data_IF_607507794002
#
_entry.id   IF_607507794002
#
_cell.length_a   1.000
_cell.length_b   1.000
_cell.length_c   1.000
_cell.angle_alpha   90.00
_cell.angle_beta   90.00
_cell.angle_gamma   90.00
#
_symmetry.space_group_name_H-M   'P 1'
#
loop_
_entity.id
_entity.type
_entity.pdbx_description
1 polymer ?
#
# COMPACT_ATOMS: atom_id res chain seq x y z
N UNK A 1 21.65 -31.24 54.64
CA UNK A 1 21.21 -31.05 55.91
C UNK A 1 21.44 -29.93 56.98
N UNK A 2 20.18 -29.08 57.31
CA UNK A 2 19.02 -29.57 57.59
C UNK A 2 18.32 -27.94 57.36
N UNK A 3 17.04 -27.64 56.81
CA UNK A 3 15.86 -28.04 57.22
C UNK A 3 14.75 -26.77 57.77
N UNK A 4 13.83 -26.37 57.67
CA UNK A 4 12.61 -25.73 57.78
C UNK A 4 11.76 -24.65 57.35
N UNK A 5 10.87 -24.83 56.66
CA UNK A 5 9.53 -25.02 56.92
C UNK A 5 9.22 -23.53 57.50
N UNK A 6 8.36 -22.56 57.09
CA UNK A 6 6.62 -22.99 57.53
C UNK A 6 5.78 -21.63 56.74
N UNK A 7 4.74 -22.19 56.07
CA UNK A 7 3.26 -21.52 55.90
C UNK A 7 3.18 -20.18 56.61
N UNK A 8 2.05 -19.69 55.74
CA UNK A 8 0.83 -18.91 56.32
C UNK A 8 0.44 -18.30 55.12
N UNK A 9 -0.54 -19.12 53.97
CA UNK A 9 -2.35 -18.90 54.54
C UNK A 9 -2.96 -17.43 53.91
N UNK A 10 -3.52 -17.64 52.76
CA UNK A 10 -4.41 -17.16 51.97
C UNK A 10 -5.40 -16.11 53.23
N UNK A 11 -6.45 -15.44 52.38
CA UNK A 11 -7.68 -15.51 52.01
C UNK A 11 -7.90 -14.87 50.41
N UNK A 12 -9.38 -15.89 50.20
CA UNK A 12 -10.12 -15.77 49.38
C UNK A 12 -11.32 -14.70 49.38
N UNK A 13 -11.83 -13.87 48.57
CA UNK A 13 -12.90 -13.06 48.61
C UNK A 13 -13.55 -13.52 47.34
N UNK A 14 -14.51 -14.15 48.05
CA UNK A 14 -15.80 -14.06 47.33
C UNK A 14 -16.66 -13.41 47.17
N UNK A 15 -16.88 -12.66 46.13
CA UNK A 15 -18.23 -11.79 46.31
C UNK A 15 -19.34 -12.55 45.18
N UNK A 16 -20.26 -12.84 45.90
CA UNK A 16 -21.47 -13.45 45.36
C UNK A 16 -22.48 -11.93 44.50
N UNK A 17 -22.89 -12.21 43.42
CA UNK A 17 -23.80 -11.47 42.82
C UNK A 17 -25.06 -12.03 42.74
N UNK A 18 -26.17 -11.46 43.38
CA UNK A 18 -27.56 -11.95 43.21
C UNK A 18 -28.34 -11.45 42.23
N UNK A 19 -29.27 -12.10 41.37
CA UNK A 19 -29.74 -11.55 40.08
C UNK A 19 -30.86 -10.45 40.63
N UNK A 20 -31.22 -9.44 40.08
CA UNK A 20 -32.27 -8.75 39.67
C UNK A 20 -33.41 -9.01 38.82
N UNK A 21 -34.48 -8.81 38.71
CA UNK A 21 -35.41 -9.12 37.98
C UNK A 21 -35.74 -8.23 37.13
N UNK A 22 -36.48 -8.16 35.57
CA UNK A 22 -36.89 -7.20 34.52
C UNK A 22 -37.51 -6.63 34.69
N UNK A 23 -36.94 -5.14 34.40
CA UNK A 23 -38.00 -3.77 33.90
C UNK A 23 -37.90 -3.69 32.15
N UNK A 24 -39.10 -4.07 31.80
CA UNK A 24 -39.66 -3.77 30.32
C UNK A 24 -39.45 -2.60 29.91
N UNK A 25 -38.76 -2.83 28.19
CA UNK A 25 -38.65 -1.29 27.61
C UNK A 25 -38.32 -2.04 26.35
N UNK A 26 -39.08 -1.20 25.53
CA UNK A 26 -39.16 -1.68 23.80
C UNK A 26 -38.32 -2.03 23.10
N UNK A 27 -38.15 -3.19 22.46
CA UNK A 27 -37.39 -3.14 20.79
C UNK A 27 -37.43 -2.22 19.48
N UNK A 28 -36.01 -2.15 19.81
CA UNK A 28 -35.75 -1.53 18.60
C UNK A 28 -34.16 -2.24 18.57
N UNK A 29 -34.34 -2.90 17.14
CA UNK A 29 -33.52 -4.08 16.52
C UNK A 29 -32.16 -3.67 15.99
N UNK A 30 -31.06 -3.69 16.91
CA UNK A 30 -29.70 -3.43 16.31
C UNK A 30 -29.23 -4.28 16.47
N UNK A 31 -28.82 -5.70 14.75
CA UNK A 31 -28.17 -6.38 14.77
C UNK A 31 -26.87 -6.32 14.84
N UNK A 32 -25.91 -6.61 16.16
CA UNK A 32 -24.31 -6.90 16.04
C UNK A 32 -24.15 -8.28 16.02
N UNK A 33 -23.59 -8.60 14.62
CA UNK A 33 -22.78 -9.60 14.69
C UNK A 33 -21.16 -9.29 15.52
N UNK A 34 -21.53 -10.12 16.45
CA UNK A 34 -20.16 -10.58 16.88
C UNK A 34 -19.42 -11.73 16.33
N UNK A 35 -18.62 -11.50 15.27
CA UNK A 35 -17.62 -12.59 14.61
C UNK A 35 -16.57 -12.69 15.69
N UNK A 36 -16.68 -14.13 15.98
CA UNK A 36 -15.54 -14.50 17.04
C UNK A 36 -14.38 -14.49 16.15
N UNK A 37 -12.95 -13.96 16.43
CA UNK A 37 -12.13 -14.76 15.73
C UNK A 37 -11.77 -15.62 16.32
N UNK A 38 -11.24 -16.69 15.40
CA UNK A 38 -10.49 -17.97 16.44
C UNK A 38 -8.83 -17.67 16.09
N UNK A 39 -8.48 -17.56 17.10
CA UNK A 39 -6.67 -17.15 17.44
C UNK A 39 -6.16 -18.11 16.78
N UNK A 40 -5.41 -17.56 15.24
CA UNK A 40 -4.59 -18.56 14.82
C UNK A 40 -3.01 -17.67 14.18
N UNK A 41 -2.19 -17.95 15.20
CA UNK A 41 -0.49 -17.87 15.29
C UNK A 41 0.11 -16.31 13.75
N UNK A 42 -0.70 -15.64 14.40
CA UNK A 42 0.31 -14.18 13.41
C UNK A 42 1.24 -13.84 14.31
N UNK A 43 2.49 -13.27 13.98
CA UNK A 43 3.39 -12.98 15.04
C UNK A 43 3.36 -11.20 15.34
N UNK A 44 2.14 -10.78 15.15
CA UNK A 44 1.69 -9.26 15.82
C UNK A 44 0.14 -9.22 15.84
N UNK A 45 -0.38 -9.27 17.17
CA UNK A 45 -1.74 -8.74 17.81
C UNK A 45 -1.41 -7.21 17.32
N UNK A 46 -2.23 -7.21 15.85
CA UNK A 46 -2.63 -5.45 15.49
C UNK A 46 -3.90 -5.45 16.22
N UNK A 47 -3.80 -5.03 17.13
CA UNK A 47 -5.04 -4.08 17.67
C UNK A 47 -5.38 -2.78 17.15
N UNK A 48 -6.41 -2.82 15.88
CA UNK A 48 -6.75 -2.23 15.53
C UNK A 48 -8.14 -1.62 16.35
N UNK A 49 -8.11 -0.53 16.81
CA UNK A 49 -9.10 0.47 17.48
C UNK A 49 -9.97 1.29 16.46
N UNK A 50 -10.69 0.64 16.10
CA UNK A 50 -11.68 0.86 14.54
C UNK A 50 -12.53 2.07 15.07
N UNK A 51 -12.01 3.44 15.81
CA UNK A 51 -13.36 4.33 16.04
C UNK A 51 -13.30 5.08 15.23
N UNK A 52 -12.81 5.25 13.86
CA UNK A 52 -12.82 6.13 12.78
C UNK A 52 -12.98 5.96 11.86
N UNK A 53 -13.09 5.00 11.07
CA UNK A 53 -13.19 4.72 10.02
C UNK A 53 -14.38 5.56 8.97
N UNK A 54 -14.27 6.19 7.97
CA UNK A 54 -15.08 6.57 6.94
C UNK A 54 -15.56 5.29 6.29
N UNK A 55 -16.77 4.69 7.12
CA UNK A 55 -17.44 3.36 6.17
C UNK A 55 -18.09 3.42 4.88
N UNK A 56 -18.23 4.77 4.64
CA UNK A 56 -18.82 5.16 3.21
C UNK A 56 -17.98 6.24 2.57
N UNK A 57 -16.20 6.17 3.13
CA UNK A 57 -15.52 6.78 1.25
C UNK A 57 -15.10 5.35 0.64
N UNK A 58 -15.67 6.67 -0.96
CA UNK A 58 -16.26 6.01 -2.45
C UNK A 58 -14.98 5.06 -2.77
N UNK A 59 -13.71 5.28 -2.35
CA UNK A 59 -12.16 4.55 -2.82
C UNK A 59 -12.52 3.21 -2.13
N UNK A 60 -12.71 3.18 -0.34
CA UNK A 60 -12.89 1.93 0.42
C UNK A 60 -13.72 1.01 -0.50
N UNK A 61 -15.06 1.65 -0.78
CA UNK A 61 -15.91 0.72 -1.40
C UNK A 61 -15.44 0.03 -2.55
N UNK A 62 -15.02 1.17 -3.68
CA UNK A 62 -14.94 0.83 -4.92
C UNK A 62 -13.87 -0.36 -4.91
N UNK A 63 -12.89 -0.51 -4.01
CA UNK A 63 -11.97 -1.60 -3.55
C UNK A 63 -12.48 -2.43 -3.54
N UNK A 64 -13.99 -2.75 -2.77
CA UNK A 64 -14.25 -4.03 -2.08
C UNK A 64 -15.39 -4.46 -3.15
N UNK A 65 -15.54 -3.62 -4.00
CA UNK A 65 -16.76 -4.04 -5.09
C UNK A 65 -18.06 -3.28 -4.49
N UNK A 66 -18.27 -2.77 -4.12
CA UNK A 66 -19.22 -2.12 -3.82
C UNK A 66 -19.90 -1.01 -5.32
N UNK A 67 -21.56 -0.76 -5.09
CA UNK A 67 -22.08 0.04 -5.85
C UNK A 67 -21.25 1.12 -5.48
N UNK A 68 -20.96 2.03 -5.97
CA UNK A 68 -20.46 3.38 -5.58
C UNK A 68 -21.10 4.18 -6.50
N UNK A 69 -21.19 5.49 -6.60
CA UNK A 69 -21.57 6.70 -7.13
C UNK A 69 -20.82 7.33 -8.14
N UNK A 70 -19.75 7.23 -8.06
CA UNK A 70 -19.49 7.38 -9.26
C UNK A 70 -17.77 6.69 -9.08
N UNK A 71 -16.33 6.50 -10.10
CA UNK A 71 -15.02 6.02 -9.63
C UNK A 71 -14.42 7.23 -8.48
N UNK A 72 -14.13 6.07 -8.04
CA UNK A 72 -12.82 7.32 -7.51
C UNK A 72 -11.60 7.61 -7.74
N UNK A 73 -10.77 8.23 -8.04
CA UNK A 73 -9.47 8.93 -7.97
C UNK A 73 -8.68 9.13 -7.30
N UNK A 74 -7.27 8.85 -7.37
CA UNK A 74 -6.14 9.28 -7.02
C UNK A 74 -4.99 8.97 -7.64
N UNK A 75 -4.26 9.61 -7.25
CA UNK A 75 -2.91 9.30 -8.52
C UNK A 75 -1.55 9.19 -7.70
N UNK A 76 -0.94 7.92 -8.41
CA UNK A 76 0.33 7.37 -8.42
C UNK A 76 1.69 8.62 -8.14
N UNK A 77 2.57 8.98 -6.74
CA UNK A 77 3.04 10.38 -6.62
C UNK A 77 2.88 11.54 -7.00
N UNK A 78 0.74 11.88 -6.70
CA UNK A 78 0.13 13.27 -6.37
C UNK A 78 1.60 13.84 -6.08
N UNK A 79 1.41 13.59 -4.60
CA UNK A 79 2.43 14.20 -4.37
C UNK A 79 3.93 14.40 -4.63
N UNK A 80 4.38 15.27 -5.79
CA UNK A 80 5.35 14.91 -6.40
C UNK A 80 6.19 15.68 -7.13
N UNK A 81 7.22 15.77 -7.78
CA UNK A 81 7.91 17.30 -8.38
C UNK A 81 7.10 18.14 -9.20
N UNK A 82 5.74 17.37 -9.99
CA UNK A 82 5.19 18.36 -10.66
C UNK A 82 4.17 19.58 -9.62
N UNK A 83 4.15 19.39 -8.23
CA UNK A 83 3.69 20.41 -7.37
C UNK A 83 4.69 21.36 -7.15
N UNK A 84 4.75 22.34 -7.52
CA UNK A 84 5.35 23.89 -6.99
C UNK A 84 5.54 23.62 -5.12
N UNK A 85 4.53 23.72 -4.66
CA UNK A 85 4.61 23.47 -2.75
C UNK A 85 5.20 22.19 -2.89
N UNK A 86 5.63 21.15 -3.37
CA UNK A 86 6.22 20.41 -3.02
C UNK A 86 7.66 20.71 -3.17
N UNK A 87 7.70 21.04 -4.12
CA UNK A 87 9.15 21.91 -4.43
C UNK A 87 10.06 22.46 -3.35
N UNK A 88 9.44 23.48 -3.21
CA UNK A 88 9.48 24.20 -2.11
C UNK A 88 9.75 23.36 -0.80
N UNK A 89 8.72 22.99 -0.41
CA UNK A 89 8.41 22.09 1.05
C UNK A 89 10.13 21.01 0.77
N UNK A 90 10.91 20.56 -0.33
CA UNK A 90 11.64 20.23 -0.44
C UNK A 90 13.14 20.19 -0.77
N UNK A 91 13.25 21.72 -1.10
CA UNK A 91 14.29 22.84 -1.43
C UNK A 91 15.39 22.69 -0.97
N UNK A 92 15.64 21.71 0.36
CA UNK A 92 16.67 22.14 1.88
C UNK A 92 16.87 20.80 2.41
N UNK A 93 15.93 19.81 2.33
CA UNK A 93 15.95 18.56 2.66
C UNK A 93 15.97 16.79 2.21
N UNK A 94 16.71 16.13 2.24
CA UNK A 94 16.99 14.99 1.39
C UNK A 94 16.12 14.29 1.57
N UNK A 95 15.71 13.23 0.02
CA UNK A 95 14.02 11.92 -0.22
C UNK A 95 14.33 11.95 1.38
N UNK A 96 15.07 10.62 1.96
CA UNK A 96 14.87 10.19 3.25
C UNK A 96 14.93 10.91 4.62
N UNK A 97 15.33 11.98 4.81
CA UNK A 97 15.46 12.94 5.69
C UNK A 97 13.92 13.63 5.85
N UNK A 98 13.30 13.82 4.64
CA UNK A 98 11.74 14.54 4.97
C UNK A 98 10.73 13.27 4.99
N UNK A 99 11.23 11.97 4.39
CA UNK A 99 10.44 10.52 4.42
C UNK A 99 10.34 10.43 6.34
N UNK A 100 11.59 10.77 7.13
CA UNK A 100 11.73 10.76 8.78
C UNK A 100 11.25 12.03 9.07
N UNK A 101 10.38 12.85 8.52
CA UNK A 101 10.11 14.01 9.51
C UNK A 101 8.79 14.26 9.75
N UNK A 102 8.06 13.72 10.60
CA UNK A 102 6.29 13.90 10.56
C UNK A 102 5.92 14.90 9.62
N UNK A 103 6.09 16.31 10.48
CA UNK A 103 5.51 17.59 9.87
C UNK A 103 5.55 17.60 8.23
N UNK A 104 6.96 16.97 7.92
CA UNK A 104 7.20 17.30 6.13
C UNK A 104 6.35 15.86 5.26
N UNK A 105 6.02 14.54 6.34
CA UNK A 105 5.68 14.19 5.63
C UNK A 105 3.50 14.32 5.47
N UNK A 106 3.51 14.95 6.73
CA UNK A 106 2.13 15.44 7.12
C UNK A 106 1.60 16.28 5.75
N UNK A 107 2.64 17.45 6.11
CA UNK A 107 2.28 18.53 4.68
C UNK A 107 1.99 17.62 3.77
N UNK A 108 3.27 17.22 3.19
CA UNK A 108 3.53 16.38 1.00
C UNK A 108 2.63 16.33 1.18
N UNK A 109 2.23 14.74 1.40
CA UNK A 109 0.77 14.06 1.78
C UNK A 109 -0.78 14.82 1.63
N UNK A 110 -1.00 15.79 2.32
CA UNK A 110 -2.08 16.53 2.19
C UNK A 110 -1.77 17.85 0.83
N UNK A 111 -0.88 18.29 0.63
CA UNK A 111 -0.81 18.77 -0.75
C UNK A 111 -1.82 18.59 -2.25
N UNK A 112 -1.75 17.40 -2.89
CA UNK A 112 -2.44 16.83 -3.37
C UNK A 112 -4.15 17.15 -3.13
N UNK A 113 -4.27 16.27 -1.98
CA UNK A 113 -5.92 16.28 -1.66
C UNK A 113 -6.47 17.97 -1.64
N UNK A 114 -5.66 19.00 -1.14
CA UNK A 114 -6.11 20.31 -1.05
C UNK A 114 -5.89 20.71 -2.22
N UNK A 115 -5.42 19.90 -3.35
CA UNK A 115 -5.02 20.54 -4.55
C UNK A 115 -6.17 19.69 -5.66
N UNK A 116 -6.77 18.88 -5.77
CA UNK A 116 -6.88 18.01 -6.65
C UNK A 116 -8.07 17.36 -6.33
N UNK A 117 -8.90 17.32 -5.22
CA UNK A 117 -10.31 17.04 -4.58
C UNK A 117 -9.72 15.54 -4.80
N UNK A 118 -8.96 14.67 -4.64
CA UNK A 118 -9.07 13.32 -4.66
C UNK A 118 -9.49 12.51 -3.83
N UNK A 119 -9.67 11.00 -3.98
CA UNK A 119 -10.76 10.29 -3.14
C UNK A 119 -9.63 9.60 -2.29
N UNK A 120 -8.67 9.63 -2.04
CA UNK A 120 -7.61 9.34 -1.26
C UNK A 120 -6.31 9.73 -1.44
N UNK A 121 -5.86 9.90 0.07
CA UNK A 121 -4.50 10.32 -0.10
C UNK A 121 -3.58 8.90 -0.17
N UNK A 122 -2.55 9.35 -0.66
CA UNK A 122 -0.93 8.50 0.00
C UNK A 122 0.19 8.57 0.73
N UNK A 123 0.20 8.46 1.74
CA UNK A 123 1.31 8.14 2.55
C UNK A 123 2.91 8.98 2.00
N UNK A 124 3.23 10.20 2.32
CA UNK A 124 4.70 10.25 1.45
C UNK A 124 5.47 9.75 2.42
N UNK A 125 6.55 8.61 1.53
CA UNK A 125 7.23 7.91 1.80
C UNK A 125 8.20 7.30 0.53
N UNK A 126 9.16 7.07 1.03
CA UNK A 126 10.13 5.83 -0.27
C UNK A 126 9.84 4.50 0.34
N UNK A 127 10.06 3.51 -0.80
CA UNK A 127 9.88 1.83 -0.63
C UNK A 127 11.66 1.18 -0.41
N UNK A 128 12.51 2.35 0.24
CA UNK A 128 13.83 2.00 0.80
C UNK A 128 13.59 2.29 2.07
N UNK A 129 12.72 3.65 2.35
CA UNK A 129 13.11 3.67 4.06
C UNK A 129 12.51 2.58 5.06
N UNK A 130 12.45 1.31 4.96
CA UNK A 130 12.35 0.35 5.83
C UNK A 130 13.92 -0.45 5.90
N UNK A 131 14.53 -0.30 4.56
CA UNK A 131 16.08 -0.65 4.43
C UNK A 131 17.03 0.36 5.26
N UNK A 132 16.72 1.63 4.83
CA UNK A 132 17.15 2.88 5.90
C UNK A 132 16.86 2.74 7.12
N UNK A 133 16.01 2.43 7.47
CA UNK A 133 15.30 2.67 9.15
C UNK A 133 15.93 1.28 9.77
N UNK A 134 16.27 0.23 9.17
CA UNK A 134 17.20 -0.90 9.56
C UNK A 134 19.20 -0.72 9.76
N UNK A 135 19.41 0.05 9.14
CA UNK A 135 20.58 0.66 9.26
C UNK A 135 21.40 0.00 7.69
N UNK A 136 20.72 -0.35 6.71
CA UNK A 136 20.74 -0.74 5.37
C UNK A 136 21.36 0.70 5.03
N UNK A 137 23.02 0.12 4.23
CA UNK A 137 23.79 1.60 4.15
C UNK A 137 22.96 1.81 2.51
N UNK A 138 21.93 2.72 2.44
CA UNK A 138 21.44 3.37 1.12
C UNK A 138 20.96 4.73 1.40
N UNK A 139 21.09 5.67 0.05
CA UNK A 139 20.69 6.38 0.23
C UNK A 139 20.20 7.07 -1.61
N UNK A 140 19.76 8.09 -1.50
CA UNK A 140 18.72 8.63 -2.96
C UNK A 140 19.11 9.49 -3.34
N UNK A 141 20.29 9.33 -4.16
CA UNK A 141 21.17 10.11 -5.63
C UNK A 141 20.41 10.68 -6.26
N UNK A 142 20.54 12.49 -6.26
CA UNK A 142 19.71 13.21 -6.94
C UNK A 142 20.10 12.24 -9.06
N UNK A 143 18.52 12.66 -9.34
CA UNK A 143 18.69 12.22 -10.98
C UNK A 143 19.16 10.69 -11.30
N UNK A 144 19.66 9.80 -10.04
CA UNK A 144 19.68 8.24 -9.89
C UNK A 144 18.99 7.71 -9.37
N UNK A 145 18.51 7.55 -8.52
CA UNK A 145 17.44 7.08 -7.45
C UNK A 145 18.21 6.24 -6.15
N UNK A 146 17.93 5.30 -5.68
CA UNK A 146 18.34 4.28 -4.55
C UNK A 146 19.83 4.05 -5.19
N UNK A 147 20.40 4.24 -4.23
CA UNK A 147 22.40 3.52 -4.54
C UNK A 147 22.30 2.76 -2.81
N UNK A 148 23.08 1.81 -2.93
CA UNK A 148 23.59 0.93 -1.91
C UNK A 148 24.64 0.73 -1.87
N UNK A 149 25.37 1.24 -0.89
CA UNK A 149 27.12 0.73 -0.33
C UNK A 149 27.19 -0.49 -0.74
N UNK A 150 26.78 -1.59 0.27
CA UNK A 150 27.18 -3.07 -0.33
C UNK A 150 25.94 -3.73 -0.34
N UNK A 151 26.29 -3.99 -2.16
CA UNK A 151 25.38 -5.27 -2.97
C UNK A 151 25.09 -6.36 -1.79
N UNK A 152 24.25 -7.26 -2.00
CA UNK A 152 24.68 -8.32 -1.74
C UNK A 152 24.57 -9.39 -2.64
N UNK A 153 25.88 -10.10 -2.22
CA UNK A 153 26.61 -10.73 -3.18
C UNK A 153 26.35 -12.48 -2.50
N UNK A 154 26.56 -12.53 -1.44
CA UNK A 154 26.81 -13.83 -0.50
C UNK A 154 25.71 -14.08 0.59
N UNK A 155 25.60 -15.06 1.04
CA UNK A 155 24.80 -15.39 1.89
C UNK A 155 25.38 -14.38 3.79
N UNK A 156 26.34 -14.44 3.60
CA UNK A 156 27.51 -13.61 4.50
C UNK A 156 26.62 -11.66 4.80
N UNK A 157 26.23 -11.48 3.69
CA UNK A 157 25.45 -10.30 2.96
C UNK A 157 24.22 -9.73 3.24
N UNK A 158 23.78 -10.85 3.84
CA UNK A 158 22.13 -10.82 4.60
C UNK A 158 21.89 -10.47 5.87
N UNK A 159 23.44 -10.36 6.55
CA UNK A 159 24.03 -10.10 8.03
C UNK A 159 23.07 -8.62 7.94
N UNK A 160 22.96 -7.89 6.87
CA UNK A 160 23.14 -6.22 7.09
C UNK A 160 21.34 -6.14 7.26
N UNK A 161 20.52 -7.32 7.00
CA UNK A 161 19.13 -7.23 6.95
C UNK A 161 18.27 -7.90 8.10
N UNK A 162 18.49 -7.23 9.66
CA UNK A 162 18.00 -7.43 10.46
C UNK A 162 16.27 -7.24 10.46
N UNK A 163 15.61 -7.82 11.19
CA UNK A 163 14.45 -7.42 11.66
C UNK A 163 13.96 -5.80 11.80
N UNK A 164 12.77 -5.38 11.03
CA UNK A 164 12.31 -4.22 11.22
C UNK A 164 11.71 -4.39 13.02
N UNK A 165 11.72 -3.44 13.65
CA UNK A 165 11.19 -3.22 14.28
C UNK A 165 10.27 -1.53 14.70
N UNK A 166 9.11 -1.51 15.30
CA UNK A 166 7.93 -0.58 15.81
C UNK A 166 9.19 1.16 15.94
N UNK A 167 9.98 1.02 16.79
CA UNK A 167 10.75 1.67 17.22
C UNK A 167 11.48 1.84 15.86
N UNK A 168 12.37 1.78 15.30
CA UNK A 168 12.96 1.85 13.60
C UNK A 168 12.34 3.11 13.46
N UNK A 169 11.00 3.43 13.16
CA UNK A 169 10.24 3.80 12.47
C UNK A 169 8.80 4.68 12.97
N UNK A 170 9.26 5.60 14.39
CA UNK A 170 8.23 6.10 15.03
C UNK A 170 7.65 7.08 14.42
N UNK A 171 8.01 8.06 13.42
CA UNK A 171 8.09 9.08 13.05
C UNK A 171 6.64 8.71 12.31
N UNK A 172 6.45 7.42 11.76
CA UNK A 172 5.31 6.82 10.85
C UNK A 172 4.18 7.14 11.01
N UNK A 173 4.51 6.45 12.65
CA UNK A 173 3.00 6.04 13.54
C UNK A 173 2.72 7.83 13.68
N UNK A 174 3.21 8.53 13.80
CA UNK A 174 3.25 10.49 14.45
C UNK A 174 2.52 11.01 13.12
N UNK A 175 3.27 10.81 12.19
CA UNK A 175 2.46 11.18 10.65
C UNK A 175 1.58 10.89 10.37
N UNK A 176 1.29 9.57 10.60
CA UNK A 176 -0.22 8.61 9.77
C UNK A 176 -1.33 9.46 11.23
N UNK A 177 -1.05 9.75 12.49
CA UNK A 177 -2.12 10.71 13.48
C UNK A 177 -2.34 11.70 13.04
N UNK A 178 -1.62 12.20 12.63
CA UNK A 178 -1.36 13.92 12.24
C UNK A 178 -2.33 13.87 10.98
N UNK A 179 -2.36 13.09 9.96
CA UNK A 179 -2.72 13.11 8.45
C UNK A 179 -4.01 12.81 8.80
N UNK A 180 -4.25 11.23 9.70
CA UNK A 180 -5.96 10.63 10.29
C UNK A 180 -6.84 11.83 10.24
N UNK A 181 -6.15 13.36 11.23
CA UNK A 181 -7.16 14.34 11.73
C UNK A 181 -7.17 15.71 11.21
N UNK A 182 -6.18 15.49 9.72
CA UNK A 182 -6.32 16.90 8.52
C UNK A 182 -7.15 16.29 7.34
N UNK A 183 -7.30 14.98 7.09
CA UNK A 183 -8.01 14.10 6.01
C UNK A 183 -9.07 14.05 6.24
N UNK A 184 -9.74 14.63 7.18
CA UNK A 184 -11.84 14.56 7.29
C UNK A 184 -11.94 13.76 6.70
N UNK A 185 -12.05 12.06 6.36
CA UNK A 185 -12.38 11.32 5.95
C UNK A 185 -11.96 10.81 4.81
N UNK A 186 -10.74 11.29 3.93
CA UNK A 186 -10.65 11.06 2.98
C UNK A 186 -9.32 9.82 3.42
N UNK A 187 -9.50 8.70 2.85
CA UNK A 187 -8.74 7.19 3.24
C UNK A 187 -6.96 7.95 2.87
N UNK A 188 -6.44 7.62 3.83
CA UNK A 188 -4.99 6.80 4.07
C UNK A 188 -4.33 6.01 3.18
N UNK A 189 -3.59 6.03 2.32
CA UNK A 189 -2.96 4.76 1.72
C UNK A 189 -1.93 4.67 2.18
N UNK A 190 -1.99 3.35 3.02
CA UNK A 190 0.01 2.77 3.60
C UNK A 190 0.79 2.42 1.92
N UNK A 191 1.81 2.15 2.33
CA UNK A 191 2.79 1.43 0.85
C UNK A 191 3.91 1.06 1.56
N UNK A 192 4.47 -0.06 1.13
CA UNK A 192 5.70 -0.71 1.01
C UNK A 192 6.17 -1.08 -0.40
N UNK A 193 7.14 -0.95 -0.54
CA UNK A 193 8.10 -1.64 -1.67
C UNK A 193 7.99 -3.33 -1.72
N UNK A 194 7.67 -4.05 -3.18
CA UNK A 194 7.46 -5.42 -3.24
C UNK A 194 9.05 -5.97 -3.00
N UNK A 195 8.57 -7.51 -2.41
CA UNK A 195 10.35 -8.01 -2.24
C UNK A 195 11.28 -8.27 -2.79
N UNK A 196 10.64 -8.44 -4.25
CA UNK A 196 11.59 -8.88 -5.40
C UNK A 196 12.07 -7.24 -5.98
N UNK A 197 11.54 -6.03 -5.79
CA UNK A 197 11.55 -4.61 -6.42
C UNK A 197 12.82 -4.04 -5.40
N UNK A 198 12.77 -4.30 -3.81
CA UNK A 198 13.69 -4.43 -3.16
C UNK A 198 14.80 -5.00 -3.11
N UNK A 199 14.82 -6.50 -3.42
CA UNK A 199 15.82 -7.13 -3.92
C UNK A 199 16.78 -6.83 -4.56
N UNK A 200 16.01 -6.04 -6.49
CA UNK A 200 16.95 -5.49 -7.16
C UNK A 200 17.76 -4.26 -6.42
N UNK A 201 17.46 -3.53 -5.74
CA UNK A 201 18.18 -2.53 -5.55
C UNK A 201 19.57 -3.09 -4.37
N UNK A 202 19.38 -3.93 -3.71
CA UNK A 202 19.93 -4.84 -3.23
C UNK A 202 21.09 -5.53 -3.71
N UNK A 203 20.63 -5.78 -5.06
CA UNK A 203 21.48 -7.16 -5.51
C UNK A 203 22.62 -6.20 -6.60
N UNK A 204 21.43 -5.52 -7.43
CA UNK A 204 22.28 -4.64 -8.47
C UNK A 204 23.13 -3.14 -8.00
N UNK A 205 22.40 -3.09 -6.60
CA UNK A 205 23.36 -1.71 -6.21
C UNK A 205 22.77 -0.40 -6.27
N UNK A 206 21.92 -0.54 -7.52
CA UNK A 206 20.93 0.76 -7.80
C UNK A 206 20.22 0.49 -8.71
N UNK A 207 19.92 1.77 -9.67
CA UNK A 207 18.71 1.35 -10.30
C UNK A 207 19.40 0.51 -11.93
N UNK A 208 18.29 -0.68 -12.23
CA UNK A 208 19.04 -1.21 -13.26
C UNK A 208 17.47 -1.12 -14.10
N UNK A 209 18.09 -1.36 -15.50
CA UNK A 209 17.37 -1.68 -16.95
C UNK A 209 17.04 -3.35 -17.40
N UNK A 210 17.95 -3.39 -16.77
CA UNK A 210 17.45 -5.54 -17.47
C UNK A 210 17.65 -6.54 -16.08
N UNK A 211 18.46 -5.58 -14.82
CA UNK A 211 18.15 -6.93 -13.19
C UNK A 211 19.46 -7.80 -13.95
N UNK A 212 20.56 -7.65 -14.83
CA UNK A 212 21.33 -8.98 -14.77
C UNK A 212 21.64 -9.42 -13.89
N UNK A 213 22.25 -9.08 -12.88
CA UNK A 213 22.42 -9.10 -11.71
C UNK A 213 22.17 -10.15 -10.74
N UNK A 214 20.93 -9.34 -10.23
CA UNK A 214 19.37 -9.95 -9.44
C UNK A 214 19.11 -11.07 -10.28
N UNK A 215 18.72 -11.48 -11.52
CA UNK A 215 18.00 -12.62 -12.32
C UNK A 215 19.30 -13.39 -12.64
N UNK A 216 20.57 -13.03 -12.34
CA UNK A 216 22.09 -14.35 -12.10
C UNK A 216 21.92 -14.83 -10.65
N UNK A 217 21.46 -13.82 -9.88
CA UNK A 217 21.74 -14.70 -8.25
C UNK A 217 19.68 -14.97 -8.36
N UNK A 218 19.01 -14.74 -8.99
CA UNK A 218 17.67 -15.89 -8.49
C UNK A 218 17.93 -17.12 -9.29
N UNK A 219 18.98 -17.18 -10.16
CA UNK A 219 18.80 -18.81 -11.42
C UNK A 219 20.01 -19.15 -10.51
N UNK A 220 20.92 -18.63 -10.42
CA UNK A 220 22.52 -19.32 -9.88
C UNK A 220 22.43 -19.67 -8.49
N UNK A 221 21.52 -19.08 -7.57
CA UNK A 221 21.78 -19.94 -6.18
C UNK A 221 20.08 -19.47 -5.80
N UNK A 222 19.65 -19.83 -6.12
CA UNK A 222 18.09 -20.27 -5.18
C UNK A 222 17.71 -20.26 -3.74
N UNK A 223 18.65 -21.05 -3.06
CA UNK A 223 18.64 -20.90 -1.56
C UNK A 223 19.09 -19.72 -1.27
N UNK A 224 19.73 -18.98 -1.52
CA UNK A 224 20.56 -17.48 -1.08
C UNK A 224 19.31 -16.47 -1.95
N UNK A 225 18.70 -16.59 -2.42
CA UNK A 225 17.47 -15.98 -3.06
C UNK A 225 16.40 -15.97 -2.55
N UNK A 226 15.95 -16.92 -2.08
CA UNK A 226 14.63 -17.25 -1.25
C UNK A 226 15.01 -16.93 0.42
N UNK A 227 16.45 -16.68 1.00
CA UNK A 227 16.69 -16.27 2.43
C UNK A 227 16.53 -14.58 2.48
N UNK A 228 16.94 -14.23 0.79
CA UNK A 228 16.74 -12.38 0.92
C UNK A 228 15.25 -12.52 0.46
N UNK A 229 14.78 -12.93 -0.19
CA UNK A 229 13.40 -12.44 -0.65
C UNK A 229 12.74 -12.85 0.87
N UNK A 230 12.69 -14.04 1.81
CA UNK A 230 11.96 -14.09 2.77
C UNK A 230 12.53 -13.23 3.70
N UNK A 231 13.73 -12.62 4.43
CA UNK A 231 13.91 -11.85 5.22
C UNK A 231 13.13 -10.12 4.57
N UNK A 232 13.52 -9.73 3.10
CA UNK A 232 12.29 -8.79 2.80
C UNK A 232 11.16 -8.62 3.26
N UNK A 233 10.23 -9.98 2.85
CA UNK A 233 8.78 -10.09 2.84
C UNK A 233 8.45 -9.54 4.56
N UNK A 234 9.39 -10.23 5.40
CA UNK A 234 9.65 -10.16 6.81
C UNK A 234 9.61 -8.29 6.96
N UNK A 235 10.54 -7.68 6.39
CA UNK A 235 10.45 -6.60 6.45
C UNK A 235 9.65 -5.53 6.09
N UNK A 236 9.16 -5.71 5.24
CA UNK A 236 7.92 -5.34 4.04
C UNK A 236 6.78 -5.21 5.22
N UNK A 237 6.28 -6.65 5.63
CA UNK A 237 5.80 -6.88 6.59
C UNK A 237 5.36 -5.90 7.73
N UNK A 238 6.19 -6.21 8.33
CA UNK A 238 6.74 -5.08 9.80
C UNK A 238 6.26 -3.48 9.96
N UNK A 239 7.21 -3.23 8.34
CA UNK A 239 6.99 -1.66 7.89
C UNK A 239 5.24 -1.57 7.28
N UNK A 240 4.34 -2.39 6.98
CA UNK A 240 3.29 -2.16 6.93
C UNK A 240 2.31 -2.18 7.81
N UNK A 241 2.60 -3.51 8.91
CA UNK A 241 1.82 -3.53 10.00
C UNK A 241 2.08 -2.22 11.15
N UNK A 242 3.37 -1.74 10.86
CA UNK A 242 3.38 -0.11 11.60
C UNK A 242 2.42 0.76 11.01
N UNK A 243 2.45 1.00 9.84
CA UNK A 243 1.43 2.09 9.11
C UNK A 243 -0.43 1.35 9.67
N UNK A 244 -0.59 0.15 8.94
CA UNK A 244 -2.06 -0.40 9.28
C UNK A 244 -1.91 0.01 10.75
N UNK A 245 -1.21 -0.45 11.91
CA UNK A 245 -1.54 -0.16 13.08
C UNK A 245 -1.66 1.65 13.70
N UNK A 246 -1.16 2.39 12.86
CA UNK A 246 -1.48 3.32 12.93
C UNK A 246 -2.40 4.53 12.38
N UNK A 247 -3.57 3.45 11.65
CA UNK A 247 -4.95 3.62 11.49
C UNK A 247 -4.60 4.12 9.74
N UNK A 248 -3.88 4.16 8.84
CA UNK A 248 -4.03 3.96 7.47
C UNK A 248 -5.19 2.85 6.91
N UNK A 249 -6.04 3.34 6.21
CA UNK A 249 -7.48 2.68 5.45
C UNK A 249 -7.50 1.64 4.42
N UNK A 250 -6.02 1.48 3.48
CA UNK A 250 -5.54 0.57 2.44
C UNK A 250 -4.11 0.80 2.22
N UNK A 251 -3.95 -0.58 2.18
CA UNK A 251 -2.22 -0.39 1.63
C UNK A 251 -1.88 -1.08 -0.07
N UNK A 252 -0.78 -0.53 -0.72
CA UNK A 252 -0.39 -0.85 -1.88
C UNK A 252 1.07 -1.22 -1.37
N UNK A 253 1.29 -2.60 -1.85
CA UNK A 253 2.62 -2.97 -2.35
C UNK A 253 2.95 -2.04 -3.80
N UNK A 254 4.08 -1.87 -3.79
CA UNK A 254 4.87 -1.43 -5.01
C UNK A 254 5.65 -2.27 -5.81
N UNK A 255 5.47 -3.51 -6.36
CA UNK A 255 6.74 -4.34 -7.43
C UNK A 255 7.03 -4.19 -8.99
N UNK A 256 7.67 -2.73 -8.66
CA UNK A 256 7.45 -1.89 -10.04
C UNK A 256 8.47 -2.59 -11.12
N UNK A 257 9.28 -3.20 -10.83
CA UNK A 257 10.26 -4.11 -11.47
C UNK A 257 9.38 -6.00 -11.79
N UNK A 258 8.95 -5.77 -11.42
CA UNK A 258 8.38 -7.68 -11.32
C UNK A 258 7.95 -7.58 -12.96
N UNK A 259 7.34 -6.66 -13.52
CA UNK A 259 7.28 -6.47 -15.10
C UNK A 259 8.86 -7.52 -15.73
N UNK A 260 10.25 -7.30 -15.52
CA UNK A 260 11.01 -8.12 -16.13
C UNK A 260 11.13 -9.61 -16.03
N UNK A 261 10.10 -10.04 -15.24
CA UNK A 261 10.12 -11.62 -14.63
C UNK A 261 8.98 -12.37 -15.79
N UNK A 262 9.46 -13.75 -16.41
CA UNK A 262 8.62 -14.06 -16.73
C UNK A 262 7.35 -14.83 -15.46
N UNK A 263 6.10 -14.80 -16.11
CA UNK A 263 5.23 -15.26 -15.46
C UNK A 263 5.69 -16.83 -14.35
N UNK A 264 6.19 -17.65 -15.22
CA UNK A 264 6.79 -18.56 -14.47
C UNK A 264 7.78 -18.13 -13.34
N UNK A 265 8.65 -17.72 -13.65
CA UNK A 265 9.86 -16.98 -12.63
C UNK A 265 9.06 -16.07 -11.50
N UNK A 266 8.18 -15.47 -11.93
CA UNK A 266 7.56 -14.58 -10.94
C UNK A 266 6.85 -15.88 -9.96
N UNK A 267 5.86 -16.74 -10.39
CA UNK A 267 5.10 -17.76 -9.61
C UNK A 267 6.48 -18.50 -8.86
N UNK A 268 7.17 -18.83 -9.83
CA UNK A 268 8.46 -19.67 -8.30
C UNK A 268 9.05 -19.06 -7.68
N UNK A 269 10.19 -17.46 -7.86
CA UNK A 269 10.73 -16.64 -7.42
C UNK A 269 10.43 -15.89 -6.63
N UNK A 270 9.01 -15.23 -6.83
CA UNK A 270 8.42 -13.99 -5.97
C UNK A 270 7.42 -14.32 -5.34
N UNK A 271 6.35 -14.81 -6.21
CA UNK A 271 5.07 -15.08 -5.43
C UNK A 271 4.71 -15.32 -4.30
N UNK A 272 5.38 -16.61 -3.57
CA UNK A 272 5.46 -16.94 -2.50
C UNK A 272 5.85 -16.07 -1.31
N UNK A 273 6.73 -14.89 -2.37
CA UNK A 273 7.02 -14.25 -0.75
C UNK A 273 6.27 -12.82 -0.56
N UNK A 274 5.83 -12.34 -2.23
CA UNK A 274 4.67 -11.45 -1.79
C UNK A 274 3.05 -11.40 -1.59
N UNK A 275 3.16 -13.00 -1.32
CA UNK A 275 1.84 -13.54 -0.65
C UNK A 275 1.77 -13.92 0.91
N UNK A 276 3.27 -13.78 0.97
CA UNK A 276 3.53 -13.62 2.95
C UNK A 276 3.32 -12.53 3.49
N UNK A 277 3.85 -11.15 2.46
CA UNK A 277 3.26 -9.84 2.65
C UNK A 277 1.50 -9.95 3.24
N UNK A 278 1.31 -10.06 1.90
CA UNK A 278 -0.55 -9.71 2.42
C UNK A 278 -1.12 -10.78 3.36
N UNK A 279 -0.56 -12.22 3.49
CA UNK A 279 -1.15 -13.28 4.41
C UNK A 279 -0.67 -12.36 5.85
N UNK A 280 0.20 -11.25 6.35
CA UNK A 280 0.48 -11.13 7.32
C UNK A 280 0.11 -10.11 7.69
N UNK A 281 -0.89 -9.13 6.78
CA UNK A 281 -2.03 -8.29 6.95
C UNK A 281 -3.23 -8.64 6.71
N UNK A 282 -3.63 -9.66 6.58
CA UNK A 282 -4.90 -10.34 6.52
C UNK A 282 -5.93 -9.97 7.28
N UNK A 283 -5.60 -9.97 8.74
CA UNK A 283 -5.99 -9.70 9.97
C UNK A 283 -6.20 -8.15 10.01
N UNK A 284 -6.02 -7.23 9.30
CA UNK A 284 -5.85 -5.58 9.65
C UNK A 284 -7.49 -5.35 8.99
N UNK A 285 -7.77 -5.75 8.16
CA UNK A 285 -9.54 -5.91 7.36
C UNK A 285 -9.35 -4.98 6.50
N UNK A 286 -8.34 -4.46 5.77
CA UNK A 286 -7.93 -3.12 4.93
C UNK A 286 -7.52 -3.30 3.49
N UNK A 287 -8.41 -2.67 2.31
CA UNK A 287 -7.69 -3.23 1.24
C UNK A 287 -6.39 -3.43 0.78
N UNK A 288 -6.31 -4.30 0.37
CA UNK A 288 -4.43 -4.26 -0.28
C UNK A 288 -4.53 -4.02 -1.33
N UNK A 289 -3.45 -3.27 -2.34
CA UNK A 289 -3.49 -2.91 -3.43
C UNK A 289 -2.15 -3.63 -3.80
N UNK A 290 -2.45 -4.27 -5.43
CA UNK A 290 -0.88 -4.97 -5.89
C UNK A 290 -0.49 -4.15 -6.98
N UNK A 291 0.63 -3.35 -7.09
CA UNK A 291 1.00 -2.87 -8.37
C UNK A 291 1.96 -3.08 -8.92
N UNK A 292 2.43 -3.74 -10.27
CA UNK A 292 3.89 -3.33 -11.18
C UNK A 292 3.98 -2.69 -12.40
N UNK A 293 4.90 -2.59 -12.99
CA UNK A 293 5.05 -1.89 -14.22
C UNK A 293 5.34 -3.14 -15.38
N UNK A 294 4.83 -3.08 -16.07
CA UNK A 294 5.17 -4.20 -17.47
C UNK A 294 4.43 -5.35 -16.82
N UNK A 295 3.49 -5.77 -16.09
CA UNK A 295 3.21 -6.27 -15.28
C UNK A 295 1.99 -7.16 -15.99
N UNK A 296 1.67 -6.75 -17.13
CA UNK A 296 0.37 -7.63 -18.13
C UNK A 296 0.30 -8.63 -18.62
N UNK A 297 1.58 -9.53 -18.34
CA UNK A 297 1.35 -11.34 -18.24
C UNK A 297 1.15 -11.55 -16.80
N UNK A 298 1.42 -10.61 -15.42
CA UNK A 298 1.74 -10.99 -14.48
C UNK A 298 0.16 -10.97 -13.60
N UNK A 299 -0.56 -10.34 -13.77
CA UNK A 299 -1.70 -9.82 -13.33
C UNK A 299 -3.13 -10.97 -12.54
N UNK A 300 -2.94 -11.72 -13.16
CA UNK A 300 -3.47 -13.10 -12.48
C UNK A 300 -2.58 -13.52 -11.18
N UNK A 301 -0.92 -13.14 -11.34
CA UNK A 301 -0.39 -13.81 -10.43
C UNK A 301 -0.41 -12.36 -9.08
N UNK A 302 -0.20 -11.27 -9.74
CA UNK A 302 -0.46 -10.13 -8.47
C UNK A 302 -1.45 -10.15 -7.89
N UNK A 303 -3.10 -10.63 -8.31
CA UNK A 303 -4.16 -10.95 -7.55
C UNK A 303 -4.29 -12.61 -6.79
N UNK A 304 -3.75 -13.72 -7.19
CA UNK A 304 -3.48 -14.55 -6.60
C UNK A 304 -2.07 -14.17 -5.50
N UNK A 305 -1.28 -13.20 -5.42
CA UNK A 305 -0.51 -13.49 -4.36
C UNK A 305 -1.12 -12.79 -3.00
N UNK A 306 -3.37 -12.43 -3.04
CA UNK A 306 -3.63 -12.09 -1.81
C UNK A 306 -4.29 -10.73 -1.73
N UNK A 307 -3.89 -10.44 -3.32
CA UNK A 307 -4.17 -8.59 -3.56
C UNK A 307 -6.06 -8.39 -3.49
N UNK A 308 -6.19 -7.55 -3.20
CA UNK A 308 -8.16 -6.86 -3.43
C UNK A 308 -8.11 -6.10 -4.24
N UNK A 309 -7.23 -5.94 -4.90
CA UNK A 309 -6.90 -4.48 -5.60
C UNK A 309 -5.66 -4.91 -6.66
N UNK A 310 -5.79 -4.95 -8.24
CA UNK A 310 -4.95 -5.31 -8.97
C UNK A 310 -4.77 -3.83 -9.20
N UNK A 311 -3.52 -3.37 -9.66
CA UNK A 311 -2.63 -2.30 -10.22
C UNK A 311 -2.68 -2.64 -11.56
N UNK A 312 -2.66 -2.08 -12.71
CA UNK A 312 -2.62 -2.18 -14.10
C UNK A 312 -1.73 -0.69 -14.45
N UNK A 313 -1.40 -1.20 -15.17
CA UNK A 313 -0.57 -0.05 -16.11
C UNK A 313 -0.53 0.10 -17.26
N UNK A 314 -0.43 1.21 -17.92
CA UNK A 314 -1.18 1.72 -19.21
C UNK A 314 -0.73 0.98 -20.52
N UNK A 315 -0.38 0.14 -20.37
CA UNK A 315 0.02 -1.18 -21.20
C UNK A 315 -1.04 -2.01 -21.80
N UNK A 316 -2.18 -1.98 -20.89
CA UNK A 316 -3.00 -3.20 -20.72
C UNK A 316 -4.30 -2.46 -20.84
N UNK A 317 -4.91 -2.29 -21.67
CA UNK A 317 -6.45 -1.87 -21.34
C UNK A 317 -7.59 -2.41 -20.45
N UNK A 318 -8.11 -2.17 -19.64
CA UNK A 318 -9.06 -2.69 -18.01
C UNK A 318 -9.58 -3.24 -18.44
N UNK A 319 -10.45 -4.00 -19.93
CA UNK A 319 -11.13 -4.73 -19.74
C UNK A 319 -10.20 -5.84 -20.46
N UNK A 320 -9.27 -5.73 -20.95
CA UNK A 320 -8.37 -7.14 -20.73
C UNK A 320 -7.57 -7.53 -19.52
N UNK A 321 -7.63 -6.28 -19.02
CA UNK A 321 -6.92 -6.66 -17.28
C UNK A 321 -7.97 -7.39 -16.24
N UNK A 322 -9.47 -6.98 -16.81
CA UNK A 322 -10.75 -7.69 -15.97
C UNK A 322 -10.72 -9.28 -16.51
N UNK A 323 -9.60 -9.92 -17.79
CA UNK A 323 -10.15 -11.08 -17.96
C UNK A 323 -9.15 -11.77 -17.78
N UNK A 324 -7.99 -10.78 -17.24
CA UNK A 324 -6.49 -11.69 -16.61
C UNK A 324 -6.52 -12.67 -15.31
N UNK A 325 -7.40 -11.20 -14.83
CA UNK A 325 -6.89 -10.99 -13.23
C UNK A 325 -8.53 -12.57 -12.45
N UNK A 326 -8.31 -12.63 -11.64
CA UNK A 326 -9.27 -13.55 -10.87
C UNK A 326 -10.45 -13.03 -10.70
N UNK A 327 -11.68 -13.37 -10.58
CA UNK A 327 -12.86 -12.89 -10.16
C UNK A 327 -12.74 -12.65 -8.35
N UNK A 328 -13.43 -11.72 -7.80
CA UNK A 328 -13.61 -11.21 -6.76
C UNK A 328 -12.48 -9.83 -6.90
N UNK A 329 -11.55 -9.89 -8.02
CA UNK A 329 -11.00 -8.53 -7.50
C UNK A 329 -10.88 -7.45 -8.04
N UNK A 330 -10.79 -5.96 -7.60
CA UNK A 330 -10.91 -4.67 -7.88
C UNK A 330 -9.81 -4.54 -9.39
N UNK A 331 -10.00 -3.63 -9.88
CA UNK A 331 -8.99 -3.27 -10.62
C UNK A 331 -8.40 -1.32 -10.27
N UNK A 332 -7.54 -1.17 -10.65
CA UNK A 332 -7.19 0.05 -10.59
C UNK A 332 -6.12 0.94 -11.65
N UNK A 333 -6.35 1.68 -11.88
CA UNK A 333 -5.49 2.42 -13.39
C UNK A 333 -6.65 3.45 -14.46
N UNK A 334 -5.76 3.23 -15.44
CA UNK A 334 -4.89 3.46 -15.62
C UNK A 334 -4.58 4.18 -16.97
N UNK A 335 -4.63 5.34 -17.17
CA UNK A 335 -4.45 6.35 -17.73
C UNK A 335 -2.68 6.62 -17.89
N UNK A 336 -2.71 6.47 -19.63
CA UNK A 336 -0.64 7.00 -19.69
C UNK A 336 -0.59 8.01 -18.98
N UNK A 337 0.36 8.21 -17.77
CA UNK A 337 1.02 9.49 -17.45
C UNK A 337 1.78 10.84 -18.22
N UNK A 338 1.82 10.32 -19.88
CA UNK A 338 2.72 11.11 -20.66
C UNK A 338 1.12 11.80 -21.55
N UNK A 339 0.16 11.30 -21.31
CA UNK A 339 -0.95 12.09 -22.15
C UNK A 339 -1.40 13.26 -21.63
N UNK A 340 -1.20 13.40 -19.78
CA UNK A 340 -1.37 14.38 -19.11
C UNK A 340 -0.58 15.89 -19.89
N UNK A 341 0.34 15.44 -20.68
CA UNK A 341 1.79 16.40 -21.55
C UNK A 341 0.78 16.85 -22.84
N UNK A 342 -0.65 15.73 -23.36
CA UNK A 342 -1.03 16.49 -24.31
C UNK A 342 -2.11 17.76 -24.30
N UNK A 343 -3.19 17.78 -25.37
CA UNK A 343 -3.95 19.08 -25.21
C UNK A 343 -5.30 18.13 -24.35
N UNK A 344 -5.95 19.22 -23.47
CA UNK A 344 -6.77 18.67 -23.26
C UNK A 344 -8.15 17.65 -23.64
N UNK A 345 -8.05 17.89 -24.81
CA UNK A 345 -8.89 17.24 -25.63
C UNK A 345 -8.80 15.73 -25.86
N UNK A 346 -7.30 15.86 -25.98
CA UNK A 346 -6.70 14.25 -25.81
C UNK A 346 -6.64 13.70 -24.02
N UNK A 347 -6.65 14.28 -23.59
CA UNK A 347 -6.51 14.27 -21.87
C UNK A 347 -7.90 13.46 -21.73
N UNK A 348 -8.90 14.39 -22.09
CA UNK A 348 -10.51 14.11 -21.71
C UNK A 348 -10.99 12.83 -22.37
N UNK A 349 -10.56 12.34 -23.74
CA UNK A 349 -11.07 11.37 -24.72
C UNK A 349 -10.25 10.12 -24.17
N UNK A 350 -9.14 10.45 -23.96
CA UNK A 350 -8.41 9.21 -23.19
C UNK A 350 -8.83 8.79 -21.60
N UNK A 351 -8.95 9.72 -21.06
CA UNK A 351 -9.78 8.95 -19.41
C UNK A 351 -10.75 8.43 -19.75
N UNK A 352 -11.86 9.01 -20.90
CA UNK A 352 -13.63 8.50 -21.45
C UNK A 352 -13.03 7.03 -21.80
N UNK A 353 -12.11 6.97 -22.27
CA UNK A 353 -11.58 5.34 -22.81
C UNK A 353 -11.01 4.32 -21.54
N UNK A 354 -10.59 4.79 -20.56
CA UNK A 354 -10.37 4.30 -19.26
C UNK A 354 -11.31 4.40 -18.24
N UNK A 355 -12.32 4.88 -18.62
CA UNK A 355 -13.39 5.02 -17.54
C UNK A 355 -14.74 3.65 -18.31
N UNK A 356 -14.29 3.80 -19.79
CA UNK A 356 -15.61 2.80 -20.01
C UNK A 356 -14.66 1.39 -19.87
N UNK A 357 -13.87 1.20 -20.31
CA UNK A 357 -12.52 -0.01 -20.35
C UNK A 357 -13.34 -0.40 -18.78
N UNK A 358 -12.72 0.48 -17.88
CA UNK A 358 -12.97 0.10 -16.20
C UNK A 358 -14.59 -0.70 -15.42
N UNK A 359 -15.30 -0.29 -16.45
CA UNK A 359 -17.02 -0.63 -16.43
C UNK A 359 -16.80 -2.20 -16.39
N UNK A 360 -15.97 -3.24 -16.57
CA UNK A 360 -15.90 -4.38 -16.89
C UNK A 360 -15.36 -4.82 -15.54
N UNK A 361 -14.58 -4.23 -15.06
CA UNK A 361 -14.48 -4.55 -13.70
C UNK A 361 -15.44 -4.54 -12.29
N UNK A 362 -15.37 -5.47 -11.59
CA UNK A 362 -15.91 -5.65 -10.39
C UNK A 362 -15.91 -4.57 -9.84
N UNK A 363 -15.05 -3.79 -9.49
CA UNK A 363 -14.55 -2.41 -9.39
C UNK A 363 -13.51 -1.77 -9.67
N UNK A 364 -13.63 -0.46 -9.63
CA UNK A 364 -12.52 0.44 -10.35
C UNK A 364 -12.43 1.30 -9.74
N UNK A 365 -11.08 1.83 -9.28
CA UNK A 365 -10.41 2.81 -8.65
C UNK A 365 -9.60 4.03 -10.11
N UNK A 366 -9.86 4.51 -10.79
CA UNK A 366 -9.15 5.38 -11.81
C UNK A 366 -7.48 6.16 -11.05
N UNK A 367 -6.19 5.75 -12.23
CA UNK A 367 -5.05 5.87 -11.71
C UNK A 367 -4.48 6.70 -12.56
N UNK A 368 -3.33 6.64 -12.91
CA UNK A 368 -2.37 6.79 -14.02
C UNK A 368 -2.38 5.21 -13.75
N UNK A 369 -1.76 5.16 -15.02
CA UNK A 369 -0.53 3.35 -15.10
C UNK A 369 0.43 3.84 -14.33
N UNK A 370 1.05 4.48 -13.82
CA UNK A 370 2.54 5.03 -13.33
C UNK A 370 2.31 6.10 -12.69
N UNK A 371 3.42 6.73 -12.21
CA UNK A 371 3.49 8.10 -10.85
C UNK A 371 3.37 9.19 -11.91
N UNK A 372 3.12 10.62 -11.72
CA UNK A 372 2.80 11.84 -12.09
C UNK A 372 3.99 12.07 -12.62
N UNK A 373 4.08 12.56 -13.50
CA UNK A 373 5.28 13.12 -14.42
C UNK A 373 5.81 14.39 -13.84
N UNK A 374 6.98 14.67 -13.62
CA UNK A 374 7.65 16.17 -13.12
C UNK A 374 7.20 17.24 -13.74
N UNK A 375 7.07 17.22 -15.19
CA UNK A 375 6.37 18.14 -15.96
C UNK A 375 4.93 18.08 -16.15
N UNK A 376 4.34 17.19 -15.66
CA UNK A 376 2.84 17.38 -15.69
C UNK A 376 2.45 18.56 -14.98
N UNK A 377 1.57 19.53 -15.83
CA UNK A 377 0.56 20.83 -15.26
C UNK A 377 -0.42 20.55 -14.15
N UNK A 378 -0.17 21.11 -12.66
CA UNK A 378 -1.19 20.14 -12.03
C UNK A 378 -2.43 20.55 -11.80
N UNK A 379 -2.99 21.65 -12.36
CA UNK A 379 -3.95 21.99 -12.81
C UNK A 379 -4.57 20.89 -13.77
N UNK A 380 -4.42 20.07 -14.58
CA UNK A 380 -4.67 18.82 -15.29
C UNK A 380 -4.97 17.53 -14.61
N UNK A 381 -4.59 18.03 -13.43
CA UNK A 381 -5.07 16.64 -12.71
C UNK A 381 -6.28 16.91 -11.72
N UNK A 382 -6.28 18.43 -11.21
CA UNK A 382 -7.39 18.68 -10.61
C UNK A 382 -8.80 18.65 -11.94
N UNK A 383 -8.64 18.88 -12.79
CA UNK A 383 -9.24 19.10 -14.11
C UNK A 383 -9.94 17.22 -14.38
N UNK A 384 -8.77 16.73 -14.54
CA UNK A 384 -9.25 15.38 -14.77
C UNK A 384 -9.85 14.87 -13.21
N UNK A 385 -9.19 15.03 -12.41
CA UNK A 385 -10.59 14.51 -10.92
C UNK A 385 -11.69 14.90 -11.42
N UNK A 386 -12.45 15.83 -11.97
CA UNK A 386 -13.60 16.63 -11.83
C UNK A 386 -13.97 16.09 -12.82
N UNK A 387 -13.53 15.70 -14.17
CA UNK A 387 -13.88 15.04 -15.52
C UNK A 387 -14.09 13.41 -15.00
N UNK A 388 -13.10 12.98 -14.51
CA UNK A 388 -13.89 11.46 -13.44
C UNK A 388 -15.24 11.64 -13.09
N UNK A 389 -15.14 12.44 -11.70
CA UNK A 389 -16.18 12.20 -11.46
C UNK A 389 -17.74 12.84 -11.89
N UNK A 390 -17.85 13.78 -12.65
CA UNK A 390 -19.05 14.23 -13.94
C UNK A 390 -19.00 12.75 -14.34
N UNK A 391 -18.29 12.20 -15.39
CA UNK A 391 -18.71 11.68 -16.32
C UNK A 391 -18.87 10.01 -15.88
N UNK A 392 -18.21 9.45 -14.73
CA UNK A 392 -18.64 8.45 -13.76
C UNK A 392 -19.99 8.45 -12.82
N UNK A 393 -19.94 9.44 -12.43
CA UNK A 393 -21.31 9.88 -11.69
C UNK A 393 -22.90 9.56 -12.74
N UNK A 394 -23.23 10.75 -13.90
CA UNK A 394 -24.31 10.60 -14.79
C UNK A 394 -24.37 8.99 -15.24
N UNK A 395 -23.89 7.96 -14.93
CA UNK A 395 -24.22 6.89 -15.62
C UNK A 395 -24.98 5.76 -14.68
N UNK A 396 -25.13 6.23 -13.55
CA UNK A 396 -26.18 5.77 -12.05
C UNK A 396 -27.16 6.15 -12.21
N UNK A 397 -27.69 7.16 -13.33
CA UNK A 397 -29.17 7.29 -12.66
C UNK A 397 -30.21 6.63 -13.83
N UNK A 398 -29.53 5.58 -14.82
CA UNK A 398 -30.30 5.31 -16.01
C UNK A 398 -30.33 3.44 -16.14
N UNK A 399 -30.39 3.26 -14.81
CA UNK A 399 -30.64 1.22 -15.01
C UNK A 399 -31.27 0.51 -13.76
#
# INVERSE_FOLDING_TARGET
MPDHQDLLAKPRLMLACRPRDPVDLPRRVTGRFRRACRAGTAPYDIICDVTSQPEEAVFLRACRRETVPYTPVWYMRQAGRSLPEYRKARARTSMLTACATPDLITEITLQPVRRYAVDAAILFSDIVVPLKAIGVGIDIAPGVGPVVDRPIRAEADLAQLRSLEPGDVPYLAEAVKSLLSELKGTPLIGFAGGPFTLACYLVDGGPSKSFDKTKALMYGNPPLWNKLLGRLADITSAFLAVQAGAGVQAIQLFDSWAGALSPEDYRRSVLPHSSRVFAALAGAGIPRIHFGVGTGELLGLLGEAGADVVGVDWRVPLDEAARRVEPGKALQGNLDPAVLLAPWDTIAQRARDVLERGRTAEGHVFNLGHGVLPETDPDMLARLTDLVHDESGAGTAGR
#
